data_IF_704750520779
#
_entry.id   IF_704750520779
#
_cell.length_a   1.000
_cell.length_b   1.000
_cell.length_c   1.000
_cell.angle_alpha   90.00
_cell.angle_beta   90.00
_cell.angle_gamma   90.00
#
_symmetry.space_group_name_H-M   'P 1'
#
loop_
_entity.id
_entity.type
_entity.pdbx_description
1 polymer ?
#
# COMPACT_ATOMS: atom_id res chain seq x y z
N UNK A 1 -8.52 -3.99 -10.47
CA UNK A 1 -7.87 -4.97 -9.76
C UNK A 1 -8.56 -6.87 -9.89
N UNK A 2 -7.90 -7.29 -9.16
CA UNK A 2 -8.04 -8.73 -9.64
C UNK A 2 -9.87 -9.29 -9.60
N UNK A 3 -10.69 -8.58 -8.71
CA UNK A 3 -12.01 -8.47 -8.98
C UNK A 3 -12.79 -8.08 -9.75
N UNK A 4 -12.26 -7.65 -10.76
CA UNK A 4 -12.52 -7.11 -11.95
C UNK A 4 -13.44 -6.01 -12.01
N UNK A 5 -13.59 -5.23 -11.02
CA UNK A 5 -14.70 -4.02 -10.51
C UNK A 5 -13.89 -2.81 -11.80
N UNK A 6 -13.47 -3.10 -12.21
CA UNK A 6 -12.47 -2.10 -13.23
C UNK A 6 -12.60 -2.12 -14.50
N UNK A 7 -13.11 -3.28 -14.66
CA UNK A 7 -13.01 -3.25 -16.60
C UNK A 7 -14.12 -2.84 -17.62
N UNK A 8 -13.93 -2.24 -18.33
CA UNK A 8 -14.51 -1.42 -19.22
C UNK A 8 -15.82 -1.53 -19.90
N UNK A 9 -16.82 -1.19 -19.88
CA UNK A 9 -18.18 -1.65 -20.25
C UNK A 9 -17.67 -0.81 -22.21
N UNK A 10 -18.71 -1.92 -22.86
CA UNK A 10 -18.44 -1.51 -24.77
C UNK A 10 -18.89 -0.60 -25.03
N UNK A 11 -19.53 0.71 -24.39
CA UNK A 11 -19.74 2.21 -24.54
C UNK A 11 -18.72 3.09 -23.79
N UNK A 12 -17.66 2.61 -23.26
CA UNK A 12 -17.03 3.42 -22.16
C UNK A 12 -15.74 3.91 -23.29
N UNK A 13 -14.97 5.58 -22.47
CA UNK A 13 -13.87 5.80 -23.10
C UNK A 13 -12.74 5.00 -21.56
N UNK A 14 -11.91 4.09 -22.31
CA UNK A 14 -10.47 3.65 -21.46
C UNK A 14 -9.31 4.93 -21.41
N UNK A 15 -9.56 5.42 -20.34
CA UNK A 15 -8.10 6.24 -20.24
C UNK A 15 -6.85 5.09 -19.35
N UNK A 16 -6.10 5.40 -20.78
CA UNK A 16 -4.78 4.45 -20.20
C UNK A 16 -3.87 5.26 -19.51
N UNK A 17 -3.67 5.34 -18.08
CA UNK A 17 -2.19 6.03 -17.55
C UNK A 17 -1.03 6.02 -17.74
N UNK A 18 -0.69 4.93 -18.28
CA UNK A 18 0.50 4.58 -18.11
C UNK A 18 1.87 5.17 -18.40
N UNK A 19 1.61 6.47 -19.24
CA UNK A 19 2.66 7.49 -19.37
C UNK A 19 2.94 8.31 -18.38
N UNK A 20 2.13 8.21 -17.45
CA UNK A 20 2.35 8.94 -15.75
C UNK A 20 2.85 8.05 -15.08
N UNK A 21 3.98 8.01 -15.17
CA UNK A 21 4.98 7.03 -14.65
C UNK A 21 6.45 7.56 -14.06
N UNK A 22 6.48 9.04 -13.55
CA UNK A 22 7.89 9.47 -13.22
C UNK A 22 7.57 10.07 -11.48
N UNK A 23 8.86 9.53 -10.89
CA UNK A 23 9.39 9.98 -9.63
C UNK A 23 9.50 11.59 -10.16
N UNK A 24 8.68 12.82 -9.66
CA UNK A 24 8.59 14.14 -9.50
C UNK A 24 9.44 14.74 -8.65
N UNK A 25 9.85 14.23 -7.50
CA UNK A 25 10.63 14.72 -6.35
C UNK A 25 10.74 13.45 -5.48
N UNK A 26 12.33 13.89 -4.79
CA UNK A 26 11.97 12.84 -3.69
C UNK A 26 12.68 14.10 -2.32
N UNK A 27 11.95 14.12 -1.76
CA UNK A 27 11.95 15.07 -0.35
C UNK A 27 12.53 14.42 0.76
N UNK A 28 13.70 14.38 0.99
CA UNK A 28 14.31 13.34 2.39
C UNK A 28 14.01 14.05 3.57
N UNK A 29 14.04 15.60 3.12
CA UNK A 29 14.25 16.48 4.43
C UNK A 29 12.81 16.30 5.28
N UNK A 30 11.82 16.73 4.47
CA UNK A 30 10.41 16.34 4.29
C UNK A 30 9.75 14.48 4.49
N UNK A 31 10.31 13.48 4.05
CA UNK A 31 10.44 12.13 4.40
C UNK A 31 9.24 12.23 3.28
N UNK A 32 9.31 12.45 2.33
CA UNK A 32 8.37 12.12 0.98
C UNK A 32 8.78 12.24 -0.23
N UNK A 33 7.68 11.61 -1.19
CA UNK A 33 8.00 11.80 -1.98
C UNK A 33 6.69 12.14 -2.96
N UNK A 34 6.99 12.65 -4.31
CA UNK A 34 6.08 13.10 -5.65
C UNK A 34 6.39 12.23 -6.20
N UNK A 35 4.70 11.73 -6.91
CA UNK A 35 5.13 10.73 -8.24
C UNK A 35 4.03 10.82 -8.86
N UNK A 36 3.90 10.79 -10.29
CA UNK A 36 2.99 10.14 -11.04
C UNK A 36 2.30 8.97 -10.65
N UNK A 37 1.29 8.51 -10.87
CA UNK A 37 -0.04 7.64 -10.47
C UNK A 37 0.27 6.41 -11.13
N UNK A 38 1.06 5.97 -12.08
CA UNK A 38 1.50 4.94 -12.76
C UNK A 38 2.76 4.59 -12.11
N UNK A 39 3.25 5.07 -10.87
CA UNK A 39 4.45 4.25 -11.07
C UNK A 39 4.31 3.25 -9.66
N UNK A 40 5.29 2.42 -10.03
CA UNK A 40 4.40 1.37 -8.92
C UNK A 40 5.02 1.42 -7.70
N UNK A 41 4.08 0.69 -6.68
CA UNK A 41 4.30 0.71 -5.12
C UNK A 41 5.91 0.32 -4.88
N UNK A 42 6.52 -0.68 -5.29
CA UNK A 42 7.81 -1.36 -4.76
C UNK A 42 8.68 -0.08 -5.79
N UNK A 43 8.84 0.56 -7.31
CA UNK A 43 9.84 1.97 -8.19
C UNK A 43 9.76 2.79 -6.54
N UNK A 44 8.74 2.60 -5.79
CA UNK A 44 9.27 4.16 -4.71
C UNK A 44 10.02 3.83 -3.77
N UNK A 45 10.04 2.69 -3.13
CA UNK A 45 10.89 1.78 -2.44
C UNK A 45 12.34 1.82 -2.94
N UNK A 46 12.34 1.31 -4.50
CA UNK A 46 13.82 1.12 -5.08
C UNK A 46 14.60 2.91 -5.46
N UNK A 47 13.42 3.68 -5.14
CA UNK A 47 14.18 4.81 -5.59
C UNK A 47 14.79 5.74 -4.31
N UNK A 48 14.56 5.19 -2.97
CA UNK A 48 14.99 5.72 -1.54
C UNK A 48 15.71 4.93 -1.45
N UNK A 49 15.82 3.18 -1.52
CA UNK A 49 16.69 2.60 -0.79
C UNK A 49 17.86 2.79 -0.26
N UNK A 50 18.78 3.40 -1.11
CA UNK A 50 20.10 4.01 -1.32
C UNK A 50 20.55 5.07 -0.29
N UNK A 51 19.38 5.65 0.36
CA UNK A 51 19.61 6.54 1.28
C UNK A 51 18.65 6.46 2.68
N UNK A 52 18.29 4.81 2.92
CA UNK A 52 17.89 4.29 4.26
C UNK A 52 16.49 4.35 3.67
N UNK A 53 15.59 4.62 3.24
CA UNK A 53 14.44 5.02 3.06
C UNK A 53 13.77 3.82 2.41
N UNK A 54 12.36 3.85 2.36
CA UNK A 54 10.95 2.72 1.82
C UNK A 54 9.93 3.30 2.17
N UNK A 55 9.20 2.94 1.55
CA UNK A 55 7.20 3.46 1.22
C UNK A 55 6.86 1.82 1.98
N UNK A 56 6.47 2.33 3.18
CA UNK A 56 5.86 1.31 3.58
C UNK A 56 4.79 0.48 3.90
N UNK A 57 3.47 0.85 3.08
CA UNK A 57 2.33 -0.02 2.24
C UNK A 57 2.89 -0.74 1.56
N UNK A 58 2.59 -2.25 1.42
CA UNK A 58 3.05 -3.36 0.90
C UNK A 58 2.11 -4.21 0.65
N UNK A 59 1.42 -4.19 -0.34
CA UNK A 59 0.68 -4.92 -0.96
C UNK A 59 0.86 -6.56 -1.77
N UNK A 60 0.78 -7.21 -1.85
CA UNK A 60 1.66 -8.55 -2.38
C UNK A 60 1.73 -8.16 -3.78
N UNK A 61 0.87 -7.14 -4.25
CA UNK A 61 1.28 -6.89 -5.50
C UNK A 61 2.07 -5.64 -6.13
N UNK A 62 2.90 -5.35 -4.96
CA UNK A 62 3.83 -4.20 -5.10
C UNK A 62 4.40 -4.06 -6.36
N UNK A 63 4.85 -4.95 -6.98
CA UNK A 63 5.82 -4.70 -8.49
C UNK A 63 4.78 -4.69 -9.24
N UNK A 64 3.59 -4.75 -9.55
CA UNK A 64 2.92 -4.58 -10.59
C UNK A 64 1.73 -3.16 -10.59
N UNK A 65 1.29 -3.29 -8.94
CA UNK A 65 0.49 -2.17 -8.69
C UNK A 65 0.85 -0.99 -8.83
N UNK A 66 0.33 0.14 -9.24
CA UNK A 66 0.25 1.54 -9.60
C UNK A 66 0.22 2.02 -8.31
N UNK A 67 0.44 3.35 -7.80
CA UNK A 67 0.31 4.28 -6.74
C UNK A 67 -0.76 4.84 -6.39
N UNK A 68 -1.77 5.08 -7.91
CA UNK A 68 -2.88 6.21 -8.19
C UNK A 68 -3.73 5.28 -7.72
N UNK A 69 -3.87 3.70 -8.16
CA UNK A 69 -4.30 2.43 -7.80
C UNK A 69 -4.78 2.21 -6.05
N UNK A 70 -3.35 2.52 -5.76
CA UNK A 70 -3.44 1.94 -4.49
C UNK A 70 -4.09 2.94 -3.72
N UNK A 71 -4.11 4.48 -4.02
CA UNK A 71 -5.07 5.24 -3.56
C UNK A 71 -6.17 5.25 -3.78
N UNK A 72 -6.80 5.17 -4.72
CA UNK A 72 -8.14 5.00 -5.57
C UNK A 72 -8.31 3.66 -4.34
N UNK A 73 -7.98 2.56 -4.44
CA UNK A 73 -8.53 1.35 -3.78
C UNK A 73 -8.35 1.54 -1.81
N UNK A 74 -7.40 2.38 -1.32
CA UNK A 74 -6.86 2.15 0.06
C UNK A 74 -6.36 1.18 -0.10
N UNK A 75 -5.07 0.72 -0.64
CA UNK A 75 -4.10 -0.64 -0.63
C UNK A 75 -3.45 -0.61 0.74
N UNK A 76 -3.62 -1.78 1.18
CA UNK A 76 -2.79 -2.25 2.44
C UNK A 76 -1.66 -3.21 2.08
N UNK A 77 -0.90 -3.93 3.14
CA UNK A 77 0.11 -4.89 3.17
C UNK A 77 -0.18 -5.80 4.48
N UNK A 78 0.62 -6.41 4.42
CA UNK A 78 1.28 -6.96 5.62
C UNK A 78 2.02 -6.63 6.67
N UNK A 79 2.31 -4.86 6.55
CA UNK A 79 2.57 -4.20 7.42
C UNK A 79 1.43 -3.05 8.04
N UNK A 80 0.50 -3.40 7.38
CA UNK A 80 -0.62 -2.20 7.62
C UNK A 80 -0.67 -2.42 9.32
N UNK A 81 -0.84 -3.25 10.51
CA UNK A 81 -0.87 -3.57 11.00
C UNK A 81 0.22 -2.37 11.96
N UNK A 82 1.19 -2.12 11.62
CA UNK A 82 2.49 -1.10 12.45
C UNK A 82 1.90 0.44 11.35
N UNK A 83 1.70 0.06 10.58
CA UNK A 83 1.79 1.13 9.49
C UNK A 83 0.93 1.73 8.57
N UNK A 84 -0.31 1.41 9.04
CA UNK A 84 -1.54 1.22 8.37
C UNK A 84 -1.44 1.18 6.88
N UNK A 85 -2.51 1.24 6.32
CA UNK A 85 -3.34 1.39 4.67
C UNK A 85 -2.01 2.61 3.97
N UNK A 86 -2.47 2.83 2.67
CA UNK A 86 -2.54 4.03 1.65
C UNK A 86 -2.84 5.15 2.45
N UNK A 87 -3.87 5.22 3.00
CA UNK A 87 -4.57 6.84 3.43
C UNK A 87 -3.49 7.21 4.57
N UNK A 88 -2.93 6.78 5.56
CA UNK A 88 -2.18 6.71 7.12
C UNK A 88 -0.70 6.74 6.13
N UNK A 89 -0.37 6.66 5.06
CA UNK A 89 0.57 6.80 4.26
C UNK A 89 0.73 7.78 2.97
N UNK A 90 -0.51 8.83 2.80
CA UNK A 90 -0.50 9.66 2.13
C UNK A 90 -1.00 10.60 2.82
N UNK A 91 0.00 12.04 1.63
CA UNK A 91 0.40 13.87 2.01
C UNK A 91 -0.70 14.06 1.08
N UNK A 92 -0.87 13.90 0.05
CA UNK A 92 -1.54 14.90 -0.87
C UNK A 92 -1.65 13.94 -2.50
N UNK A 93 -2.52 14.58 -2.98
CA UNK A 93 -2.78 14.17 -4.32
C UNK A 93 -3.04 15.65 -4.96
N UNK A 94 -2.64 15.71 -6.13
CA UNK A 94 -3.57 16.50 -7.37
C UNK A 94 -4.36 15.71 -8.49
N UNK A 95 -5.35 16.44 -8.76
CA UNK A 95 -7.13 15.45 -9.21
C UNK A 95 -7.08 16.40 -10.28
N UNK A 96 -7.58 15.90 -11.67
CA UNK A 96 -8.74 16.45 -12.34
C UNK A 96 -10.17 15.60 -12.39
N UNK A 97 -10.74 16.82 -11.61
CA UNK A 97 -12.49 16.65 -11.28
C UNK A 97 -13.24 16.20 -12.91
N UNK A 98 -14.65 15.69 -12.72
CA UNK A 98 -15.23 15.97 -13.55
C UNK A 98 -15.41 16.96 -14.87
N UNK A 99 -15.71 18.30 -14.26
CA UNK A 99 -15.55 19.55 -14.79
C UNK A 99 -13.90 19.99 -15.66
N UNK A 100 -13.07 19.31 -14.85
CA UNK A 100 -11.75 19.39 -15.69
C UNK A 100 -11.05 19.76 -14.89
N UNK A 101 -11.71 20.44 -13.72
CA UNK A 101 -10.92 21.62 -13.01
C UNK A 101 -9.57 20.54 -12.53
N UNK A 102 -8.53 20.77 -12.16
CA UNK A 102 -7.40 20.86 -11.46
C UNK A 102 -7.64 20.94 -10.07
N UNK A 103 -7.18 20.46 -9.10
CA UNK A 103 -7.39 20.89 -7.54
C UNK A 103 -6.24 19.94 -6.77
N UNK A 104 -5.35 20.47 -5.60
CA UNK A 104 -4.90 19.43 -4.90
C UNK A 104 -5.13 19.15 -3.56
N UNK A 105 -5.19 18.74 -2.83
CA UNK A 105 -5.61 17.97 -1.62
C UNK A 105 -4.63 17.75 -0.71
N UNK A 106 -4.09 18.16 -0.05
CA UNK A 106 -2.85 17.84 1.31
C UNK A 106 -2.22 18.42 0.38
N UNK A 107 -0.89 17.88 1.06
CA UNK A 107 0.83 18.68 0.70
C UNK A 107 1.84 17.79 1.22
N UNK A 108 2.84 18.42 1.20
CA UNK A 108 3.83 17.77 1.79
C UNK A 108 3.67 17.63 3.57
N UNK A 109 2.90 18.31 3.84
CA UNK A 109 2.63 17.94 5.26
C UNK A 109 1.40 17.67 5.46
N UNK A 110 1.68 16.36 7.13
CA UNK A 110 -0.13 15.83 7.19
C UNK A 110 -1.11 16.52 7.44
N UNK A 111 -1.06 18.04 8.13
CA UNK A 111 -1.98 18.82 8.24
C UNK A 111 -2.79 19.19 7.01
N UNK A 112 -3.91 18.93 7.00
CA UNK A 112 -4.60 19.65 5.66
C UNK A 112 -5.85 20.78 6.31
N UNK A 113 -6.24 21.97 5.23
CA UNK A 113 -6.79 22.91 5.76
C UNK A 113 -8.45 22.24 5.34
N UNK A 114 -8.95 22.33 6.12
CA UNK A 114 -10.92 22.68 5.64
C UNK A 114 -10.82 20.91 6.30
N UNK A 115 -11.92 20.54 5.34
CA UNK A 115 -12.54 18.88 5.47
C UNK A 115 -11.05 18.09 4.77
N UNK A 116 -11.49 17.07 5.35
CA UNK A 116 -10.33 15.89 5.10
C UNK A 116 -10.72 15.12 3.59
N UNK A 117 -11.15 16.32 2.26
CA UNK A 117 -11.03 15.44 0.91
C UNK A 117 -10.28 14.55 1.01
N UNK A 118 -8.31 14.99 0.91
CA UNK A 118 -7.72 13.58 0.84
C UNK A 118 -7.99 12.39 1.08
N UNK A 119 -8.69 12.26 2.50
CA UNK A 119 -9.46 11.00 2.97
C UNK A 119 -10.59 10.71 1.94
N UNK A 120 -11.45 11.75 1.73
CA UNK A 120 -12.68 11.61 0.56
C UNK A 120 -12.24 10.83 -0.50
N UNK A 121 -11.22 11.24 -0.79
CA UNK A 121 -10.53 10.56 -2.51
C UNK A 121 -9.70 9.40 -2.16
N UNK A 122 -9.17 9.07 -0.94
CA UNK A 122 -8.46 7.75 -0.95
C UNK A 122 -9.78 6.67 -0.57
N UNK A 123 -9.90 5.53 -1.24
CA UNK A 123 -10.89 4.30 -1.77
C UNK A 123 -11.97 4.77 -2.49
N UNK A 124 -11.89 5.85 -3.33
CA UNK A 124 -12.68 6.28 -3.99
C UNK A 124 -13.14 5.27 -5.11
N UNK A 125 -12.20 4.82 -5.90
CA UNK A 125 -12.28 3.54 -7.08
C UNK A 125 -12.24 4.23 -8.15
N UNK A 126 -11.88 5.68 -8.46
CA UNK A 126 -11.37 6.53 -8.98
C UNK A 126 -13.01 7.17 -9.50
N UNK A 127 -14.03 7.41 -8.94
CA UNK A 127 -15.21 7.66 -9.13
C UNK A 127 -15.58 9.32 -8.88
N UNK A 128 -14.67 9.96 -8.04
CA UNK A 128 -14.50 11.39 -7.93
C UNK A 128 -13.75 12.34 -8.24
N UNK A 129 -12.85 11.66 -9.35
CA UNK A 129 -11.79 12.34 -10.55
C UNK A 129 -10.25 11.32 -10.57
N UNK A 130 -9.83 12.02 -11.34
CA UNK A 130 -8.77 11.13 -12.03
C UNK A 130 -7.17 11.85 -11.21
N UNK A 131 -6.86 10.76 -10.48
CA UNK A 131 -5.19 11.36 -9.77
C UNK A 131 -4.58 11.68 -10.86
N UNK A 132 -4.05 12.56 -10.91
CA UNK A 132 -2.31 12.57 -11.48
C UNK A 132 -1.01 12.98 -10.76
N UNK A 133 -1.40 13.74 -9.59
CA UNK A 133 0.01 13.09 -8.71
C UNK A 133 -0.17 12.84 -7.45
N UNK A 134 0.62 11.89 -6.91
CA UNK A 134 0.55 11.30 -5.48
C UNK A 134 1.48 12.00 -4.60
N UNK A 135 1.72 12.34 -3.71
CA UNK A 135 2.72 12.82 -2.32
C UNK A 135 2.37 11.37 -1.20
N UNK A 136 3.31 10.62 -0.87
CA UNK A 136 3.87 9.70 0.25
C UNK A 136 4.41 9.91 0.88
N UNK A 137 4.24 9.57 2.00
CA UNK A 137 5.37 9.53 3.36
C UNK A 137 6.61 8.19 3.10
N UNK A 138 7.48 8.34 3.54
CA UNK A 138 8.21 7.50 3.13
C UNK A 138 9.15 7.24 4.34
N UNK A 139 9.20 6.24 5.15
CA UNK A 139 10.26 6.38 6.07
C UNK A 139 11.50 5.33 6.51
N UNK A 140 12.17 5.92 7.46
CA UNK A 140 13.60 4.98 7.97
C UNK A 140 13.44 3.71 7.48
N UNK A 141 14.56 3.17 6.58
CA UNK A 141 14.53 1.60 6.94
C UNK A 141 15.00 1.15 8.39
N UNK A 142 14.48 -0.12 9.22
CA UNK A 142 15.12 -0.10 10.47
C UNK A 142 16.44 -0.73 10.23
N UNK A 143 16.63 -1.16 11.27
CA UNK A 143 18.60 -1.14 11.70
C UNK A 143 18.71 -2.50 11.11
N UNK A 144 17.22 -3.23 12.30
CA UNK A 144 17.57 -5.01 12.49
C UNK A 144 16.14 -5.31 12.05
N UNK A 145 15.67 -6.70 11.33
CA UNK A 145 14.58 -6.84 10.97
C UNK A 145 14.77 -8.17 11.67
N UNK A 146 13.93 -9.22 12.38
CA UNK A 146 13.27 -10.15 13.19
C UNK A 146 12.35 -10.66 12.81
N UNK A 147 12.36 -11.97 12.23
CA UNK A 147 11.07 -12.82 12.06
C UNK A 147 10.99 -14.32 12.56
N UNK A 148 9.77 -14.47 13.65
CA UNK A 148 9.62 -15.62 13.91
C UNK A 148 8.63 -16.62 13.15
N UNK A 149 8.87 -17.55 13.14
CA UNK A 149 7.57 -18.93 12.63
C UNK A 149 7.47 -19.61 13.50
N UNK A 150 6.02 -19.73 13.91
CA UNK A 150 5.29 -20.45 15.12
C UNK A 150 4.55 -20.95 14.63
N UNK A 151 4.46 -22.33 14.67
CA UNK A 151 3.83 -23.76 14.87
C UNK A 151 2.58 -23.77 15.89
N UNK A 152 1.31 -23.40 15.74
CA UNK A 152 0.12 -24.10 16.45
C UNK A 152 -0.38 -25.46 16.49
N UNK A 153 -1.08 -26.07 17.58
CA UNK A 153 -2.01 -27.01 17.20
C UNK A 153 -3.22 -26.66 16.27
N UNK A 154 -3.95 -25.60 16.81
CA UNK A 154 -5.12 -25.13 16.33
C UNK A 154 -5.32 -23.72 15.59
N UNK A 155 -6.02 -22.91 15.54
CA UNK A 155 -5.86 -22.05 14.81
C UNK A 155 -6.39 -20.82 15.45
N UNK A 156 -7.65 -21.73 16.54
CA UNK A 156 -7.71 -20.66 18.09
C UNK A 156 -6.61 -20.52 18.84
N UNK A 157 -5.56 -21.11 18.86
CA UNK A 157 -4.00 -20.93 19.67
C UNK A 157 -3.48 -20.41 18.81
N UNK A 158 -3.26 -20.25 17.78
CA UNK A 158 -2.89 -18.76 16.74
C UNK A 158 -3.43 -17.43 17.23
N UNK A 159 -4.93 -17.72 16.95
CA UNK A 159 -5.25 -16.17 17.41
C UNK A 159 -5.14 -16.03 18.33
N UNK A 160 -5.55 -16.75 19.74
CA UNK A 160 -5.51 -16.18 20.84
C UNK A 160 -3.82 -15.77 20.66
N UNK A 161 -2.65 -15.98 20.41
CA UNK A 161 -1.34 -15.74 20.30
C UNK A 161 -1.19 -14.25 19.45
N UNK A 162 -2.12 -14.16 18.63
CA UNK A 162 -1.87 -12.60 18.03
C UNK A 162 -2.63 -11.56 19.05
N UNK A 163 -3.84 -11.91 19.66
CA UNK A 163 -4.19 -11.36 20.65
C UNK A 163 -3.20 -10.91 21.79
N UNK A 164 -2.63 -12.21 22.50
CA UNK A 164 -2.12 -11.49 23.59
C UNK A 164 -0.78 -10.66 23.46
N UNK A 165 -0.11 -11.34 21.92
CA UNK A 165 0.90 -10.17 21.49
C UNK A 165 0.65 -8.80 21.79
N UNK A 166 -0.52 -8.73 20.94
CA UNK A 166 -0.76 -6.86 20.90
C UNK A 166 -1.54 -6.54 22.25
N UNK A 167 -2.36 -7.18 23.03
CA UNK A 167 -2.83 -7.07 24.36
C UNK A 167 -1.24 -6.64 25.21
N UNK A 168 -0.11 -7.13 24.96
CA UNK A 168 0.67 -7.00 26.01
C UNK A 168 1.60 -5.85 25.41
N UNK A 169 1.12 -4.86 24.41
CA UNK A 169 1.66 -3.53 23.71
C UNK A 169 2.78 -4.09 22.73
N UNK A 170 3.08 -5.15 22.40
CA UNK A 170 3.89 -5.57 21.35
C UNK A 170 3.48 -5.49 20.01
N UNK A 171 3.25 -4.17 19.01
CA UNK A 171 3.22 -4.20 17.51
C UNK A 171 4.04 -4.38 16.59
N UNK A 172 4.29 -5.95 16.53
CA UNK A 172 4.88 -6.47 15.06
C UNK A 172 5.11 -5.59 13.73
N UNK A 173 6.04 -5.51 12.84
CA UNK A 173 5.78 -4.58 11.77
C UNK A 173 4.57 -5.67 10.77
N UNK A 174 3.90 -6.67 10.93
CA UNK A 174 4.14 -7.93 10.25
C UNK A 174 3.11 -8.60 11.18
N UNK A 175 2.18 -9.54 11.24
CA UNK A 175 1.42 -10.96 11.73
C UNK A 175 0.85 -11.38 10.56
N UNK A 176 1.13 -12.86 10.09
CA UNK A 176 -0.26 -13.91 9.08
C UNK A 176 -0.35 -14.65 9.80
N UNK A 177 -1.31 -15.37 9.37
CA UNK A 177 -1.54 -16.45 10.06
C UNK A 177 -2.12 -17.52 8.64
N UNK A 178 -1.72 -18.51 8.85
CA UNK A 178 -1.91 -19.85 7.42
C UNK A 178 -2.08 -20.57 8.47
N UNK A 179 -3.80 -21.31 7.69
CA UNK A 179 -3.96 -22.39 8.13
C UNK A 179 -3.93 -23.89 7.66
N UNK A 180 -3.74 -24.71 7.99
CA UNK A 180 -3.23 -26.37 7.22
C UNK A 180 -4.16 -26.28 5.82
N UNK A 181 -5.37 -25.56 5.63
CA UNK A 181 -6.23 -25.81 4.24
C UNK A 181 -5.33 -24.91 3.20
N UNK A 182 -5.19 -23.72 4.10
CA UNK A 182 -4.24 -22.40 2.92
C UNK A 182 -2.99 -23.00 2.84
N UNK A 183 -2.08 -23.17 3.47
CA UNK A 183 -0.89 -23.93 3.26
C UNK A 183 -1.08 -25.19 2.43
N UNK A 184 -1.49 -26.03 2.22
CA UNK A 184 -1.67 -27.22 1.39
C UNK A 184 -2.22 -26.61 0.11
N UNK A 185 -3.47 -25.78 -0.34
CA UNK A 185 -3.43 -24.97 -1.00
C UNK A 185 -2.45 -24.36 -2.03
N UNK A 186 -1.46 -23.56 -1.36
CA UNK A 186 -0.34 -23.22 -1.87
C UNK A 186 0.28 -23.46 -2.07
N UNK A 187 0.67 -24.67 -1.61
CA UNK A 187 1.68 -25.80 -1.85
C UNK A 187 1.46 -27.10 -2.93
N UNK A 188 -0.02 -26.58 -3.48
CA UNK A 188 -0.26 -27.31 -4.32
C UNK A 188 -0.07 -26.16 -6.06
N UNK A 189 -0.22 -25.03 -5.85
CA UNK A 189 -0.20 -24.41 -6.44
C UNK A 189 1.30 -23.57 -6.59
N UNK A 190 1.82 -22.74 -6.14
CA UNK A 190 3.19 -22.94 -6.05
C UNK A 190 4.24 -23.81 -6.14
N UNK A 191 4.68 -24.16 -6.92
CA UNK A 191 6.28 -25.31 -7.29
C UNK A 191 7.61 -24.75 -6.43
N UNK A 192 6.83 -23.77 -5.44
CA UNK A 192 8.49 -23.24 -4.51
C UNK A 192 7.74 -23.92 -2.68
N UNK A 193 8.42 -24.91 -2.49
CA UNK A 193 8.58 -25.92 -1.50
C UNK A 193 8.70 -24.99 -0.57
N UNK A 194 8.35 -24.64 0.47
CA UNK A 194 8.51 -24.03 1.86
C UNK A 194 8.80 -25.45 2.53
N UNK A 195 10.31 -25.38 2.25
CA UNK A 195 11.08 -26.04 3.46
C UNK A 195 11.24 -25.03 4.85
N UNK A 196 10.14 -25.82 5.46
CA UNK A 196 10.53 -25.58 7.03
C UNK A 196 11.41 -25.76 7.53
N UNK A 197 12.60 -25.08 7.96
CA UNK A 197 14.05 -25.74 8.60
C UNK A 197 13.01 -26.64 9.95
N UNK A 198 13.57 -28.29 9.92
CA UNK A 198 13.17 -28.93 10.89
C UNK A 198 13.82 -28.64 12.29
#
# INVERSE_FOLDING_TARGET
GLSGGSLPLEDCVLMAMGKFNKILEIDYKNRCVVTQPCVTNLAITHAVQDKGFYYAPDPSSQIACSIGGNVAENSGGVHSLKYGATTNNLLGIEVVLMDGTITKFGGKAMDSEGYDFLGLMTGSEGLLGVITEVTVKILKSPEIVKAALIGFPTIEDAGNCVAEIIAEGCIPAGMEIMDKALTKATNAVSYTHLTLPT
#
